data_IF_949739152722
#
_entry.id   IF_949739152722
#
_cell.length_a   1.000
_cell.length_b   1.000
_cell.length_c   1.000
_cell.angle_alpha   90.00
_cell.angle_beta   90.00
_cell.angle_gamma   90.00
#
_symmetry.space_group_name_H-M   'P 1'
#
loop_
_entity.id
_entity.type
_entity.pdbx_description
1 polymer ?
#
# COMPACT_ATOMS: atom_id res chain seq x y z
N UNK A 1 18.70 -11.97 -5.57
CA UNK A 1 17.67 -11.54 -4.95
C UNK A 1 17.76 -10.88 -3.65
N UNK A 2 17.15 -9.43 -3.30
CA UNK A 2 18.15 -9.17 -1.57
C UNK A 2 16.64 -9.84 -1.06
N UNK A 3 17.07 -10.37 0.13
CA UNK A 3 16.03 -10.73 1.40
C UNK A 3 15.21 -10.16 2.25
N UNK A 4 14.09 -10.12 2.48
CA UNK A 4 13.75 -9.12 3.60
C UNK A 4 13.15 -10.22 4.97
N UNK A 5 13.62 -9.92 5.97
CA UNK A 5 13.30 -10.89 7.19
C UNK A 5 11.76 -10.67 7.47
N UNK A 6 10.55 -11.31 7.31
CA UNK A 6 9.53 -11.26 8.02
C UNK A 6 9.23 -12.33 9.00
N UNK A 7 8.82 -11.33 9.64
CA UNK A 7 8.22 -12.18 11.12
C UNK A 7 6.54 -12.58 11.13
N UNK A 8 6.22 -13.64 11.06
CA UNK A 8 4.70 -13.90 12.19
C UNK A 8 4.28 -13.99 12.99
N UNK A 9 3.47 -12.88 13.35
CA UNK A 9 2.76 -12.85 14.52
C UNK A 9 1.97 -13.77 14.95
N UNK A 10 1.26 -14.42 14.00
CA UNK A 10 0.42 -15.72 14.11
C UNK A 10 0.29 -16.62 13.23
N UNK A 11 0.70 -17.80 13.81
CA UNK A 11 0.77 -18.79 12.70
C UNK A 11 0.11 -18.88 11.22
N UNK A 12 -1.35 -18.60 11.25
CA UNK A 12 -1.93 -18.24 10.44
C UNK A 12 -2.02 -17.42 9.23
N UNK A 13 -1.12 -16.33 9.35
CA UNK A 13 -0.32 -15.56 8.57
C UNK A 13 0.28 -15.72 7.49
N UNK A 14 0.13 -15.23 6.10
CA UNK A 14 0.70 -15.64 4.89
C UNK A 14 1.84 -14.67 4.76
N UNK A 15 3.43 -15.49 4.23
CA UNK A 15 4.22 -14.78 3.72
C UNK A 15 3.79 -13.75 2.30
N UNK A 16 4.11 -12.77 1.79
CA UNK A 16 3.91 -12.37 0.98
C UNK A 16 4.19 -12.77 -0.49
N UNK A 17 3.33 -12.84 -1.00
CA UNK A 17 3.74 -14.16 -2.25
C UNK A 17 4.01 -12.79 -3.67
N UNK A 18 4.42 -13.22 -5.28
CA UNK A 18 4.54 -12.89 -6.65
C UNK A 18 3.77 -13.75 -7.62
N UNK A 19 2.62 -12.72 -7.39
CA UNK A 19 1.19 -13.65 -8.54
C UNK A 19 2.08 -14.24 -10.07
N UNK A 20 3.49 -13.78 -10.34
CA UNK A 20 3.95 -14.10 -11.54
C UNK A 20 5.48 -13.44 -11.51
N UNK A 21 6.25 -13.91 -12.39
CA UNK A 21 7.79 -13.73 -12.67
C UNK A 21 7.99 -12.88 -12.16
N UNK A 22 7.71 -11.45 -12.87
CA UNK A 22 8.08 -10.20 -13.12
C UNK A 22 6.83 -9.51 -12.38
N UNK A 23 6.39 -9.84 -11.34
CA UNK A 23 5.56 -8.90 -10.63
C UNK A 23 6.19 -8.15 -10.05
N UNK A 24 6.01 -6.86 -9.93
CA UNK A 24 6.48 -5.81 -8.64
C UNK A 24 5.83 -5.77 -8.03
N UNK A 25 5.00 -6.06 -7.51
CA UNK A 25 4.23 -6.04 -6.09
C UNK A 25 3.79 -7.55 -5.66
N UNK A 26 4.29 -7.83 -4.54
CA UNK A 26 4.16 -8.92 -3.78
C UNK A 26 2.50 -8.70 -3.09
N UNK A 27 1.55 -9.97 -3.09
CA UNK A 27 0.19 -9.94 -2.89
C UNK A 27 0.45 -10.05 -0.70
N UNK A 28 -0.60 -9.52 -0.25
CA UNK A 28 -0.62 -9.16 1.11
C UNK A 28 -1.77 -10.06 1.51
N UNK A 29 -1.92 -10.54 2.29
CA UNK A 29 -2.86 -11.76 2.66
C UNK A 29 -3.79 -11.26 3.89
N UNK A 30 -5.97 -11.01 3.82
CA UNK A 30 -6.45 -10.58 4.74
C UNK A 30 -6.18 -11.68 6.36
N UNK A 31 -5.60 -11.72 7.40
CA UNK A 31 -5.66 -12.32 8.80
C UNK A 31 -6.98 -11.97 9.33
N UNK A 32 -7.62 -13.05 8.86
CA UNK A 32 -8.70 -12.67 10.02
C UNK A 32 -9.44 -14.16 9.80
N UNK A 33 -10.07 -14.62 11.46
CA UNK A 33 -10.96 -16.01 11.20
C UNK A 33 -12.89 -15.61 10.20
N UNK A 34 -13.22 -14.85 10.45
CA UNK A 34 -14.51 -14.72 9.56
C UNK A 34 -14.30 -13.75 8.01
N UNK A 35 -15.23 -13.78 7.62
CA UNK A 35 -15.86 -12.82 6.78
C UNK A 35 -15.77 -11.11 7.34
N UNK A 36 -15.05 -10.71 6.71
CA UNK A 36 -15.11 -9.18 6.98
C UNK A 36 -16.03 -7.91 5.89
N UNK A 37 -17.22 -7.78 6.43
CA UNK A 37 -18.04 -6.93 5.71
C UNK A 37 -17.96 -5.46 5.66
N UNK A 38 -17.74 -4.91 4.60
CA UNK A 38 -17.62 -2.92 4.38
C UNK A 38 -18.99 -2.68 3.85
N UNK A 39 -19.30 -1.67 4.40
CA UNK A 39 -20.45 -0.75 4.47
C UNK A 39 -19.78 0.32 3.05
N UNK A 40 -20.60 1.02 2.09
CA UNK A 40 -20.48 1.81 1.62
C UNK A 40 -19.73 2.99 2.04
N UNK A 41 -18.40 3.76 1.87
CA UNK A 41 -17.92 4.42 2.60
C UNK A 41 -17.15 3.94 3.65
N UNK A 42 -17.01 3.01 3.95
CA UNK A 42 -16.81 2.05 5.54
C UNK A 42 -15.19 2.09 5.44
N UNK A 43 -13.91 2.21 6.28
CA UNK A 43 -12.78 2.13 6.15
C UNK A 43 -12.68 1.23 7.32
N UNK A 44 -11.95 -0.04 6.94
CA UNK A 44 -11.53 -1.06 8.54
C UNK A 44 -9.88 -1.28 7.94
N UNK A 45 -8.85 -0.83 9.48
CA UNK A 45 -7.67 -1.83 9.61
C UNK A 45 -7.57 -3.26 9.54
N UNK A 46 -7.40 -3.50 8.38
CA UNK A 46 -7.28 -4.96 8.24
C UNK A 46 -5.83 -6.28 8.50
N UNK A 47 -5.51 -6.96 9.34
CA UNK A 47 -4.04 -7.65 9.62
C UNK A 47 -3.54 -8.39 8.53
N UNK A 48 -2.25 -8.23 8.70
CA UNK A 48 -2.18 -9.28 7.37
C UNK A 48 -0.90 -10.56 8.79
N UNK A 49 -0.85 -10.38 9.79
CA UNK A 49 -0.26 -11.24 11.11
C UNK A 49 1.82 -10.92 10.76
N UNK A 50 2.06 -9.90 10.13
CA UNK A 50 3.41 -9.81 9.44
C UNK A 50 4.01 -8.48 10.04
N UNK A 51 5.20 -9.00 10.06
CA UNK A 51 6.37 -7.85 10.33
C UNK A 51 7.12 -7.85 9.60
N UNK A 52 8.13 -6.59 9.15
CA UNK A 52 8.65 -7.00 7.96
C UNK A 52 10.10 -6.12 8.56
N UNK A 53 11.08 -6.34 7.81
CA UNK A 53 12.19 -5.41 8.21
C UNK A 53 12.92 -5.01 7.21
N UNK A 54 12.61 -4.40 6.69
CA UNK A 54 12.89 -3.64 5.32
C UNK A 54 14.53 -2.65 5.53
N UNK A 55 15.38 -2.83 4.80
CA UNK A 55 16.50 -2.69 4.55
C UNK A 55 16.73 -0.86 4.62
N UNK A 56 18.07 -0.27 5.23
CA UNK A 56 17.90 0.92 5.07
C UNK A 56 17.82 1.83 3.67
N UNK A 57 17.15 2.46 3.45
CA UNK A 57 17.70 3.19 2.00
C UNK A 57 15.87 2.69 1.23
N UNK A 58 15.53 1.45 1.84
CA UNK A 58 14.00 0.87 1.03
C UNK A 58 12.63 1.54 1.55
N UNK A 59 11.67 2.02 1.13
CA UNK A 59 10.75 1.70 2.14
C UNK A 59 9.32 0.49 1.32
N UNK A 60 8.76 0.21 2.21
CA UNK A 60 7.83 -0.79 1.65
C UNK A 60 6.53 0.35 1.48
N UNK A 61 5.83 -0.34 -0.10
CA UNK A 61 4.65 0.79 -0.48
C UNK A 61 3.42 -0.68 -0.79
N UNK A 62 2.40 -0.07 0.02
CA UNK A 62 1.06 -0.58 0.06
C UNK A 62 -0.03 0.21 -0.75
N UNK A 63 -0.24 -1.23 -1.84
CA UNK A 63 -0.66 -0.40 -3.24
C UNK A 63 -1.87 -0.96 -3.32
N UNK A 64 -2.87 -0.35 -3.82
CA UNK A 64 -4.59 -1.56 -4.38
C UNK A 64 -3.87 -2.85 -5.24
N UNK A 65 -4.94 -3.53 -5.29
CA UNK A 65 -4.93 -5.00 -6.20
C UNK A 65 -5.75 -4.14 -7.41
N UNK A 66 -5.36 -4.17 -8.74
CA UNK A 66 -6.08 -3.75 -9.81
C UNK A 66 -7.76 -4.19 -9.61
N UNK A 67 -7.81 -5.89 -9.77
CA UNK A 67 -9.11 -6.45 -9.78
C UNK A 67 -10.16 -6.07 -8.88
N UNK A 68 -9.44 -6.07 -7.44
CA UNK A 68 -9.87 -5.62 -6.21
C UNK A 68 -10.72 -4.11 -6.21
N UNK A 69 -9.62 -3.35 -6.80
CA UNK A 69 -10.16 -2.10 -6.54
C UNK A 69 -10.94 -1.72 -8.01
N UNK A 70 -10.79 -2.06 -9.08
CA UNK A 70 -11.95 -1.95 -10.32
C UNK A 70 -13.21 -2.56 -10.41
N UNK A 71 -13.14 -3.67 -9.84
CA UNK A 71 -14.08 -4.67 -9.92
C UNK A 71 -15.05 -4.28 -8.53
N UNK A 72 -14.68 -4.71 -7.04
CA UNK A 72 -14.98 -4.45 -5.90
C UNK A 72 -15.26 -3.13 -5.32
N UNK A 73 -14.47 -2.27 -5.51
CA UNK A 73 -14.13 -0.58 -4.94
C UNK A 73 -13.36 -1.03 -3.84
N UNK A 74 -12.61 -1.91 -3.75
CA UNK A 74 -11.84 -1.62 -2.49
C UNK A 74 -10.67 -1.70 -2.80
N UNK A 75 -10.32 -0.56 -1.95
CA UNK A 75 -8.56 -0.30 -2.13
C UNK A 75 -8.19 0.25 -0.78
N UNK A 76 -7.18 0.02 -0.30
CA UNK A 76 -6.49 0.95 0.39
C UNK A 76 -6.94 2.63 0.74
N UNK A 77 -7.66 2.97 1.58
CA UNK A 77 -7.97 4.54 1.76
C UNK A 77 -6.75 5.66 1.49
N UNK A 78 -5.35 5.36 2.35
CA UNK A 78 -4.41 6.34 2.15
C UNK A 78 -4.02 6.11 0.70
N UNK A 79 -4.53 5.49 -0.10
CA UNK A 79 -4.32 5.35 -1.61
C UNK A 79 -2.83 4.64 -1.75
N UNK A 80 -1.71 4.89 -1.05
CA UNK A 80 -0.23 4.04 -0.84
C UNK A 80 -0.24 4.24 0.70
N UNK A 81 0.13 3.07 1.33
CA UNK A 81 0.24 2.98 2.43
C UNK A 81 2.23 3.19 2.47
N UNK A 82 2.90 3.60 3.26
CA UNK A 82 4.58 3.79 3.40
C UNK A 82 4.84 3.15 4.67
N UNK A 83 5.64 1.80 4.41
CA UNK A 83 6.12 0.94 5.30
C UNK A 83 7.54 1.85 5.56
N UNK A 84 8.08 2.39 6.80
CA UNK A 84 9.45 2.77 6.81
C UNK A 84 10.26 1.80 7.57
N UNK A 85 11.57 1.73 6.68
CA UNK A 85 12.18 0.62 7.39
C UNK A 85 12.86 0.39 9.11
N UNK A 86 12.62 1.36 9.33
CA UNK A 86 12.57 1.61 11.22
C UNK A 86 11.16 0.65 11.56
N UNK A 87 10.38 0.81 11.04
CA UNK A 87 8.80 -0.18 11.29
C UNK A 87 8.72 -1.85 11.50
N UNK A 88 8.65 -1.95 13.19
CA UNK A 88 8.59 -3.52 13.47
C UNK A 88 7.16 -3.95 13.84
N UNK A 89 6.69 -3.01 13.83
CA UNK A 89 4.91 -3.50 13.70
C UNK A 89 4.47 -4.07 12.87
N UNK A 90 2.90 -4.81 12.96
CA UNK A 90 2.42 -5.14 12.28
C UNK A 90 1.93 -4.46 10.80
N UNK A 91 2.42 -5.01 9.58
CA UNK A 91 1.74 -4.34 8.52
C UNK A 91 0.35 -4.64 8.57
N UNK A 92 -0.49 -3.47 8.53
CA UNK A 92 -2.13 -3.35 8.06
C UNK A 92 -2.46 -2.97 6.80
N UNK A 93 -3.61 -3.02 6.62
CA UNK A 93 -3.67 -2.52 5.44
C UNK A 93 -5.25 -1.91 5.73
N UNK A 94 -5.07 -0.65 5.89
CA UNK A 94 -6.18 0.46 5.63
C UNK A 94 -7.17 0.14 4.82
N UNK A 95 -8.21 -0.49 4.39
CA UNK A 95 -9.31 -1.68 3.36
C UNK A 95 -10.26 -0.25 3.37
N UNK A 96 -10.68 0.09 2.47
CA UNK A 96 -11.84 1.30 2.39
C UNK A 96 -12.67 0.56 0.85
N UNK A 97 -14.35 1.07 1.26
CA UNK A 97 -14.97 0.75 0.47
C UNK A 97 -15.67 2.06 -0.58
N UNK A 98 -15.16 1.88 -2.06
CA UNK A 98 -15.17 2.79 -2.52
C UNK A 98 -16.53 2.56 -3.27
N UNK A 99 -17.48 1.40 -3.33
CA UNK A 99 -18.61 1.22 -3.96
C UNK A 99 -19.79 1.93 -3.43
N UNK A 100 -20.65 1.43 -4.20
CA UNK A 100 -22.09 2.14 -3.66
C UNK A 100 -23.36 0.86 -2.76
N UNK A 101 -22.56 -0.32 -2.96
CA UNK A 101 -22.97 -1.11 -2.20
C UNK A 101 -21.98 -2.15 -1.37
N UNK A 102 -22.72 -2.76 -0.47
CA UNK A 102 -21.66 -3.89 0.71
C UNK A 102 -20.45 -4.36 -0.04
N UNK A 103 -19.39 -4.79 0.55
CA UNK A 103 -18.57 -5.51 -0.10
C UNK A 103 -18.10 -6.80 1.14
N UNK A 104 -17.22 -7.24 1.02
CA UNK A 104 -16.84 -8.47 1.98
C UNK A 104 -15.66 -8.56 1.50
N UNK A 105 -14.92 -9.01 2.37
CA UNK A 105 -13.61 -10.05 2.28
C UNK A 105 -13.80 -11.41 3.02
N UNK A 106 -12.88 -12.22 2.09
CA UNK A 106 -12.91 -14.03 3.39
C UNK A 106 -11.22 -14.03 3.76
N UNK A 107 -11.14 -14.90 4.43
CA UNK A 107 -9.93 -15.19 5.14
C UNK A 107 -8.81 -15.58 3.72
N UNK A 108 -7.57 -15.09 3.97
CA UNK A 108 -6.62 -15.74 3.41
C UNK A 108 -6.84 -14.57 1.81
N UNK A 109 -7.93 -13.71 1.59
CA UNK A 109 -8.02 -13.17 0.34
C UNK A 109 -6.71 -12.18 0.66
N UNK A 110 -6.40 -11.67 -0.83
CA UNK A 110 -5.33 -11.33 -1.64
C UNK A 110 -6.15 -9.59 -1.44
N UNK A 111 -5.73 -8.78 -0.85
CA UNK A 111 -6.14 -7.54 -0.35
C UNK A 111 -5.23 -6.05 -0.77
N UNK A 112 -3.94 -6.73 -0.97
CA UNK A 112 -3.15 -5.50 -1.31
C UNK A 112 -1.88 -5.95 -2.00
N UNK A 113 -0.94 -5.45 -2.55
CA UNK A 113 0.47 -5.50 -2.65
C UNK A 113 1.23 -4.64 -2.44
N UNK A 114 2.62 -5.47 -1.88
CA UNK A 114 3.97 -4.59 -1.27
C UNK A 114 4.53 -4.38 -2.39
N UNK A 115 5.21 -3.23 -2.62
CA UNK A 115 6.04 -2.99 -3.45
C UNK A 115 7.38 -2.75 -2.63
N UNK A 116 8.88 -3.10 -2.70
CA UNK A 116 10.19 -2.38 -1.85
C UNK A 116 10.62 -1.22 -2.77
N UNK A 117 11.16 -0.38 -3.09
CA UNK A 117 11.22 0.55 -3.39
C UNK A 117 12.56 1.72 -3.07
N UNK A 118 13.46 1.53 -3.67
CA UNK A 118 14.67 2.51 -2.76
C UNK A 118 14.00 3.96 -3.05
N UNK A 119 14.54 4.37 -1.95
CA UNK A 119 13.99 6.31 -1.54
C UNK A 119 14.72 7.17 -1.55
N UNK A 120 15.07 8.24 -1.73
CA UNK A 120 16.05 9.37 -1.41
C UNK A 120 15.33 9.99 -0.21
N UNK A 121 16.11 10.24 1.38
CA UNK A 121 16.25 11.14 1.89
C UNK A 121 16.75 12.09 1.54
N UNK A 122 16.41 13.31 1.94
CA UNK A 122 16.82 14.97 1.60
C UNK A 122 16.87 15.15 2.66
N UNK A 123 17.53 16.90 3.13
CA UNK A 123 17.42 17.50 3.62
C UNK A 123 16.61 18.79 3.43
N UNK A 124 15.74 19.23 3.73
CA UNK A 124 15.08 20.18 3.75
C UNK A 124 15.77 21.71 4.29
N UNK A 125 15.96 22.76 2.99
CA UNK A 125 16.39 24.12 3.35
C UNK A 125 15.21 25.32 2.74
N UNK A 126 15.25 26.04 3.76
CA UNK A 126 14.17 27.10 3.62
C UNK A 126 15.02 28.07 2.74
N UNK A 127 14.67 28.20 1.63
CA UNK A 127 14.96 29.32 0.34
C UNK A 127 13.90 30.81 0.49
N UNK A 128 14.62 31.59 0.05
CA UNK A 128 13.77 32.99 0.03
C UNK A 128 12.63 33.55 -1.74
N UNK A 129 13.98 32.17 -2.05
CA UNK A 129 13.66 31.96 -4.13
C UNK A 129 14.13 30.64 -4.62
N UNK A 130 13.27 30.22 -5.35
CA UNK A 130 13.54 28.86 -6.08
C UNK A 130 14.42 29.65 -7.59
N UNK A 131 14.47 28.30 -8.02
CA UNK A 131 15.27 28.92 -9.62
C UNK A 131 14.04 28.50 -10.48
N UNK A 132 13.94 29.65 -11.37
CA UNK A 132 12.89 29.73 -12.48
C UNK A 132 13.21 28.89 -13.16
N UNK A 133 11.77 28.41 -14.07
CA UNK A 133 11.77 27.51 -15.11
C UNK A 133 10.75 28.37 -16.13
N UNK A 134 10.85 27.46 -17.37
CA UNK A 134 9.93 27.79 -18.42
C UNK A 134 8.06 27.55 -18.03
N UNK A 135 8.13 26.47 -17.35
CA UNK A 135 6.68 25.93 -16.41
C UNK A 135 5.95 27.23 -15.54
N UNK A 136 7.31 27.27 -15.03
CA UNK A 136 6.82 28.21 -13.62
C UNK A 136 5.49 27.73 -12.35
N UNK A 137 4.85 28.27 -11.87
CA UNK A 137 3.85 27.82 -11.79
C UNK A 137 2.58 27.43 -11.84
N UNK A 138 2.76 26.86 -13.26
CA UNK A 138 1.67 26.46 -14.08
C UNK A 138 1.32 25.00 -13.58
N UNK A 139 0.31 24.37 -13.28
CA UNK A 139 -0.21 23.22 -12.58
C UNK A 139 -1.70 23.07 -12.54
N UNK A 140 -1.97 22.06 -11.88
CA UNK A 140 -3.81 22.11 -11.57
C UNK A 140 -4.42 22.18 -12.82
N UNK A 141 -4.00 21.52 -14.21
CA UNK A 141 -5.03 21.74 -15.24
C UNK A 141 -4.49 22.88 -15.97
N UNK A 142 -3.86 23.62 -15.79
CA UNK A 142 -2.95 24.49 -16.51
C UNK A 142 -2.85 24.30 -17.95
N UNK A 143 -2.23 23.33 -18.46
CA UNK A 143 -2.25 22.39 -19.88
C UNK A 143 -3.22 22.51 -20.67
N UNK A 144 -4.42 22.03 -19.71
CA UNK A 144 -5.83 22.09 -20.09
C UNK A 144 -6.02 20.54 -20.37
N UNK A 145 -7.15 20.07 -20.58
CA UNK A 145 -7.43 18.27 -20.65
C UNK A 145 -7.25 17.78 -21.93
N UNK A 146 -7.05 18.98 -23.10
CA UNK A 146 -6.45 18.27 -24.83
C UNK A 146 -5.81 18.78 -25.66
#
# INVERSE_FOLDING_TARGET
MPKIAVKKLDENAVLPTYGSEFAAGADLYALCDEEIFFQPGETKLIRTGLAVEIPEGYAGLIYARSGLASKRGLAPANKVGVVDADYRGEVMVALHNHSAIEQKIAPKERIAQLVITPFLRVEYEEADELSATVRGVGGFGSTGTK
#
